data_IF_214092717761
#
_entry.id   IF_214092717761
#
_cell.length_a   1.000
_cell.length_b   1.000
_cell.length_c   1.000
_cell.angle_alpha   90.00
_cell.angle_beta   90.00
_cell.angle_gamma   90.00
#
_symmetry.space_group_name_H-M   'P 1'
#
loop_
_entity.id
_entity.type
_entity.pdbx_description
1 polymer ?
#
# COMPACT_ATOMS: atom_id res chain seq x y z
N UNK A 1 1.06 10.80 59.37
CA UNK A 1 -0.12 10.81 59.09
C UNK A 1 0.08 10.66 57.71
N UNK A 2 -0.61 9.76 57.20
CA UNK A 2 -0.45 9.15 55.82
C UNK A 2 -0.13 9.81 54.39
N UNK A 3 1.11 9.52 53.58
CA UNK A 3 0.87 9.64 52.32
C UNK A 3 0.13 9.12 51.48
N UNK A 4 -0.68 8.95 50.46
CA UNK A 4 -1.80 8.65 49.23
C UNK A 4 -2.24 10.06 48.27
N UNK A 5 -1.74 9.43 47.26
CA UNK A 5 -2.96 9.55 45.93
C UNK A 5 -2.74 11.14 45.83
N UNK A 6 -2.19 11.01 44.21
CA UNK A 6 -2.69 10.33 42.50
C UNK A 6 -1.88 10.52 41.72
N UNK A 7 -1.13 9.73 41.58
CA UNK A 7 -0.65 8.98 39.23
C UNK A 7 -1.92 8.77 38.93
N UNK A 8 -2.19 10.24 38.51
CA UNK A 8 -2.80 9.59 37.18
C UNK A 8 -1.90 10.30 35.94
N UNK A 9 -1.24 8.46 35.11
CA UNK A 9 -0.68 8.96 34.05
C UNK A 9 -1.78 9.53 32.93
N UNK A 10 -1.23 10.91 32.79
CA UNK A 10 -1.91 10.79 30.87
C UNK A 10 -0.87 10.55 30.17
N UNK A 11 -1.03 8.94 29.91
CA UNK A 11 -1.10 8.45 28.32
C UNK A 11 -1.49 8.97 27.65
N UNK A 12 -1.30 10.01 27.15
CA UNK A 12 -2.08 11.07 25.85
C UNK A 12 -2.04 9.52 24.66
N UNK A 13 -3.42 9.62 24.51
CA UNK A 13 -3.62 8.66 23.51
C UNK A 13 -2.86 9.02 22.29
N UNK A 14 -1.98 8.69 21.74
CA UNK A 14 -1.18 8.65 20.11
C UNK A 14 -2.12 8.47 19.17
N UNK A 15 -3.26 9.40 19.16
CA UNK A 15 -3.72 9.38 17.82
C UNK A 15 -2.85 8.98 16.92
N UNK A 16 -2.97 8.24 15.72
CA UNK A 16 -1.92 7.64 15.06
C UNK A 16 -2.18 9.24 13.54
N UNK A 17 -1.99 10.02 14.42
CA UNK A 17 -1.39 11.71 13.06
C UNK A 17 -0.24 10.74 12.09
N UNK A 18 0.30 10.61 11.19
CA UNK A 18 1.42 10.59 10.36
C UNK A 18 1.53 12.15 10.45
N UNK A 19 2.92 12.27 9.72
CA UNK A 19 3.45 13.78 9.59
C UNK A 19 1.99 14.37 8.55
N UNK A 20 1.60 15.70 9.27
CA UNK A 20 0.76 16.27 8.40
C UNK A 20 1.82 17.87 8.09
N UNK A 21 0.98 18.27 7.02
CA UNK A 21 2.25 19.33 6.17
C UNK A 21 0.81 20.18 6.04
N UNK A 22 0.14 21.23 6.60
CA UNK A 22 -0.32 22.67 6.12
C UNK A 22 -0.14 23.32 4.47
N UNK A 23 -0.28 23.08 3.49
CA UNK A 23 -0.07 23.61 2.02
C UNK A 23 -1.41 24.13 1.69
N UNK A 24 -1.16 25.84 1.44
CA UNK A 24 -2.54 26.49 1.22
C UNK A 24 -3.76 26.34 2.33
N UNK A 25 -3.33 26.42 3.17
CA UNK A 25 -4.32 26.40 4.27
C UNK A 25 -5.22 24.78 3.93
N UNK A 26 -4.71 23.82 3.24
CA UNK A 26 -4.55 22.29 3.05
C UNK A 26 -4.29 21.47 3.72
N UNK A 27 -4.85 20.57 4.88
CA UNK A 27 -4.46 19.46 5.59
C UNK A 27 -3.84 18.08 4.83
N UNK A 28 -2.77 18.15 4.39
CA UNK A 28 -2.14 16.90 3.62
C UNK A 28 -1.56 16.21 4.12
N UNK A 29 -2.38 14.90 4.94
CA UNK A 29 -1.83 13.61 5.45
C UNK A 29 -1.05 13.13 4.48
N UNK A 30 0.60 12.74 4.84
CA UNK A 30 1.62 11.95 4.22
C UNK A 30 1.83 10.67 5.31
N UNK A 31 1.76 9.87 4.59
CA UNK A 31 3.34 8.29 5.62
C UNK A 31 3.97 9.29 6.13
N UNK A 32 4.58 8.59 6.94
CA UNK A 32 6.02 9.07 7.74
C UNK A 32 7.21 8.81 6.90
N UNK A 33 8.54 9.84 7.30
CA UNK A 33 9.66 9.26 6.94
C UNK A 33 9.91 8.25 7.56
N UNK A 34 10.34 7.76 8.77
CA UNK A 34 10.18 6.68 9.57
C UNK A 34 9.47 5.68 9.18
N UNK A 35 7.79 5.79 8.60
CA UNK A 35 7.04 4.65 8.10
C UNK A 35 7.81 4.22 6.70
N UNK A 36 8.17 4.74 5.93
CA UNK A 36 8.62 4.81 4.97
C UNK A 36 9.92 4.25 4.51
N UNK A 37 10.94 4.40 5.95
CA UNK A 37 12.35 4.00 5.96
C UNK A 37 12.15 2.72 6.33
N UNK A 38 11.61 2.30 7.48
CA UNK A 38 11.05 0.83 7.66
C UNK A 38 10.91 0.00 6.84
N UNK A 39 9.56 0.21 5.47
CA UNK A 39 9.34 -0.51 4.61
C UNK A 39 10.50 -0.91 3.76
N UNK A 40 11.12 0.18 3.32
CA UNK A 40 12.60 0.50 2.64
C UNK A 40 13.52 -0.46 3.52
N UNK A 41 13.90 -0.68 4.04
CA UNK A 41 15.08 -1.50 5.31
C UNK A 41 14.18 -2.57 5.17
N UNK A 42 12.85 -3.01 5.52
CA UNK A 42 12.80 -4.30 5.68
C UNK A 42 12.84 -5.37 3.68
N UNK A 43 12.48 -4.08 2.64
CA UNK A 43 12.38 -4.54 1.46
C UNK A 43 14.23 -4.95 0.68
N UNK A 44 14.71 -4.37 1.77
CA UNK A 44 16.34 -3.96 1.36
C UNK A 44 16.93 -5.51 1.88
N UNK A 45 16.44 -5.75 3.53
CA UNK A 45 16.88 -7.17 4.34
C UNK A 45 16.81 -8.52 3.33
N UNK A 46 15.39 -8.58 2.69
CA UNK A 46 14.73 -9.44 2.00
C UNK A 46 15.90 -9.59 0.87
N UNK A 47 16.17 -8.34 0.01
CA UNK A 47 16.84 -8.50 -1.18
C UNK A 47 18.13 -8.92 -0.93
N UNK A 48 19.03 -8.60 0.20
CA UNK A 48 19.95 -8.92 0.68
C UNK A 48 20.64 -10.62 0.78
N UNK A 49 19.35 -11.16 1.65
CA UNK A 49 19.14 -12.46 2.17
C UNK A 49 18.96 -13.40 0.86
N UNK A 50 18.18 -12.79 -0.38
CA UNK A 50 17.87 -13.18 -1.21
C UNK A 50 18.61 -13.92 -2.34
N UNK A 51 20.01 -13.85 -2.21
CA UNK A 51 21.21 -13.84 -3.30
C UNK A 51 21.36 -14.82 -4.22
N UNK A 52 20.94 -15.79 -3.50
CA UNK A 52 20.92 -17.06 -4.54
C UNK A 52 19.76 -17.66 -5.09
N UNK A 53 19.02 -16.90 -4.57
CA UNK A 53 16.98 -17.84 -4.35
C UNK A 53 16.12 -17.38 -5.76
N UNK A 54 15.89 -18.70 -6.18
CA UNK A 54 14.89 -18.46 -7.40
C UNK A 54 13.90 -17.23 -7.18
N UNK A 55 13.97 -16.79 -8.56
CA UNK A 55 12.70 -15.30 -8.74
C UNK A 55 11.47 -15.51 -8.05
N UNK A 56 10.94 -16.41 -8.13
CA UNK A 56 9.38 -16.89 -7.69
C UNK A 56 9.71 -16.69 -6.78
N UNK A 57 10.61 -17.61 -5.30
CA UNK A 57 10.12 -17.65 -4.14
C UNK A 57 10.91 -15.86 -3.75
N UNK A 58 11.68 -14.97 -4.57
CA UNK A 58 12.03 -13.78 -4.16
C UNK A 58 10.65 -13.20 -4.05
N UNK A 59 9.85 -13.03 -5.26
CA UNK A 59 8.54 -12.38 -5.45
C UNK A 59 7.36 -12.75 -4.86
N UNK A 60 7.65 -13.99 -4.07
CA UNK A 60 6.35 -14.36 -3.23
C UNK A 60 6.72 -13.79 -1.70
N UNK A 61 7.72 -13.74 -1.19
CA UNK A 61 7.87 -13.04 -0.24
C UNK A 61 7.90 -11.32 -0.30
N UNK A 62 8.33 -10.63 -1.53
CA UNK A 62 8.04 -8.98 -1.57
C UNK A 62 6.75 -9.13 -1.72
N UNK A 63 6.01 -9.33 -2.39
CA UNK A 63 4.56 -9.22 -2.37
C UNK A 63 3.67 -8.72 -1.68
N UNK A 64 3.79 -9.83 -0.35
CA UNK A 64 2.65 -9.70 0.91
C UNK A 64 3.33 -8.63 1.65
N UNK A 65 4.44 -7.75 0.92
CA UNK A 65 5.10 -6.49 2.43
C UNK A 65 4.45 -5.59 1.68
N UNK A 66 5.41 -5.64 -0.09
CA UNK A 66 4.34 -4.62 -0.86
C UNK A 66 3.03 -4.17 -0.57
N UNK A 67 2.12 -5.24 -0.90
CA UNK A 67 0.21 -5.19 -0.52
C UNK A 67 0.08 -4.84 0.87
N UNK A 68 1.00 -5.14 1.60
CA UNK A 68 0.30 -4.98 3.43
C UNK A 68 0.78 -3.21 3.51
N UNK A 69 1.80 -2.59 2.96
CA UNK A 69 2.38 -1.79 3.42
C UNK A 69 1.41 -0.64 2.54
N UNK A 70 1.52 -0.87 1.37
CA UNK A 70 0.37 -0.24 0.23
C UNK A 70 -0.84 -0.23 0.55
N UNK A 71 -1.59 -1.15 1.11
CA UNK A 71 -3.34 -1.01 1.69
C UNK A 71 -3.47 0.07 3.38
N UNK A 72 -2.09 -0.28 3.55
CA UNK A 72 -2.16 0.66 4.71
C UNK A 72 -2.18 2.08 4.60
N UNK A 73 -1.24 2.60 3.73
CA UNK A 73 -1.08 3.89 3.45
C UNK A 73 -1.85 3.93 2.09
N UNK A 74 -3.41 3.21 1.76
CA UNK A 74 -4.09 3.69 0.35
C UNK A 74 -5.13 4.92 0.79
N UNK A 75 -5.07 5.52 2.30
CA UNK A 75 -6.06 6.17 2.45
C UNK A 75 -5.58 7.77 2.35
N UNK A 76 -4.06 7.87 2.61
CA UNK A 76 -3.36 8.75 2.98
C UNK A 76 -2.80 8.99 1.33
N UNK A 77 -2.11 10.73 1.63
CA UNK A 77 -1.56 10.75 0.37
C UNK A 77 -0.46 10.32 -0.45
N UNK A 78 -0.70 9.59 -0.62
CA UNK A 78 0.55 8.38 -0.95
C UNK A 78 1.26 7.97 -1.98
N UNK A 79 0.46 9.12 -3.60
CA UNK A 79 1.23 8.08 -4.98
C UNK A 79 2.58 8.95 -5.05
N UNK A 80 2.82 9.99 -4.78
CA UNK A 80 4.25 10.40 -5.21
C UNK A 80 5.21 9.48 -4.50
N UNK A 81 5.03 9.11 -3.12
CA UNK A 81 5.63 7.94 -1.93
C UNK A 81 5.67 7.13 -2.54
N UNK A 82 4.98 6.28 -3.34
CA UNK A 82 4.72 5.18 -4.02
C UNK A 82 5.50 4.73 -5.28
N UNK A 83 5.16 5.90 -5.78
CA UNK A 83 6.11 5.85 -7.18
C UNK A 83 7.89 6.18 -6.94
N UNK A 84 7.72 6.80 -5.96
CA UNK A 84 9.66 7.03 -5.33
C UNK A 84 10.09 5.58 -4.62
N UNK A 85 9.35 4.72 -4.04
CA UNK A 85 9.63 3.18 -3.27
C UNK A 85 9.68 2.20 -4.43
N UNK A 86 8.86 2.73 -5.88
CA UNK A 86 8.73 1.66 -6.79
C UNK A 86 10.17 1.85 -7.44
N UNK A 87 10.94 2.90 -8.02
CA UNK A 87 11.84 3.30 -8.35
C UNK A 87 13.07 3.14 -7.12
N UNK A 88 13.56 2.63 -5.80
CA UNK A 88 14.02 2.46 -4.65
C UNK A 88 14.01 0.98 -4.78
N UNK A 89 13.22 -0.27 -5.08
CA UNK A 89 13.03 -1.72 -5.54
C UNK A 89 13.32 -1.71 -6.46
N UNK A 90 12.73 -1.11 -7.32
CA UNK A 90 13.43 -1.08 -8.80
C UNK A 90 15.02 -1.35 -9.06
N UNK A 91 15.66 -0.17 -8.62
CA UNK A 91 17.25 0.07 -8.20
C UNK A 91 18.17 -1.57 -7.70
N UNK A 92 17.00 -1.92 -6.29
CA UNK A 92 17.57 -2.89 -5.21
C UNK A 92 17.74 -4.01 -6.25
N UNK A 93 16.60 -4.43 -7.24
CA UNK A 93 16.79 -5.57 -8.09
C UNK A 93 17.51 -5.26 -9.20
N UNK A 94 17.54 -4.35 -9.43
CA UNK A 94 18.72 -4.47 -10.51
C UNK A 94 20.06 -4.56 -10.32
N UNK A 95 20.64 -4.72 -9.36
CA UNK A 95 21.88 -4.47 -8.25
C UNK A 95 21.78 -5.90 -8.15
N UNK A 96 20.91 -6.49 -7.58
CA UNK A 96 20.66 -8.24 -7.03
C UNK A 96 20.72 -8.66 -8.22
N UNK A 97 19.81 -8.49 -9.58
CA UNK A 97 20.09 -9.66 -10.64
C UNK A 97 21.19 -9.47 -11.58
N UNK A 98 21.97 -8.07 -11.43
CA UNK A 98 23.15 -7.42 -12.11
C UNK A 98 24.49 -8.67 -11.28
N UNK A 99 24.55 -9.22 -10.03
CA UNK A 99 24.99 -9.52 -9.30
C UNK A 99 25.18 -11.00 -9.21
N UNK A 100 24.22 -11.20 -9.63
CA UNK A 100 23.41 -12.57 -10.14
C UNK A 100 23.66 -13.42 -11.18
N UNK A 101 24.74 -12.52 -12.43
CA UNK A 101 25.43 -12.97 -13.87
C UNK A 101 26.58 -12.06 -13.92
N UNK A 102 27.94 -12.35 -12.71
CA UNK A 102 28.83 -11.19 -13.24
C UNK A 102 29.66 -11.51 -14.54
N UNK A 103 29.58 -12.70 -14.99
CA UNK A 103 29.87 -13.00 -16.39
C UNK A 103 29.20 -12.58 -17.63
N UNK A 104 28.28 -11.91 -17.16
CA UNK A 104 27.09 -11.46 -18.38
C UNK A 104 26.90 -9.67 -17.86
N UNK A 105 28.08 -9.16 -18.75
CA UNK A 105 28.52 -7.24 -18.58
C UNK A 105 27.17 -6.44 -19.30
N UNK A 106 26.32 -7.06 -20.03
CA UNK A 106 25.63 -6.45 -21.09
C UNK A 106 24.08 -6.39 -19.71
N UNK A 107 23.99 -4.80 -19.31
CA UNK A 107 22.77 -4.58 -18.76
C UNK A 107 21.52 -4.95 -19.48
N UNK A 108 21.76 -4.82 -20.79
CA UNK A 108 20.43 -5.36 -21.81
C UNK A 108 19.98 -6.33 -21.24
N UNK A 109 20.87 -7.87 -21.39
CA UNK A 109 20.76 -9.30 -20.86
C UNK A 109 20.00 -9.44 -20.02
N UNK A 110 20.45 -8.89 -19.13
CA UNK A 110 20.15 -8.52 -17.48
C UNK A 110 18.81 -8.46 -17.43
N UNK A 111 18.54 -7.04 -18.19
CA UNK A 111 17.20 -6.77 -17.88
C UNK A 111 15.93 -8.14 -18.86
N UNK A 112 16.54 -8.13 -20.00
CA UNK A 112 15.39 -9.07 -20.89
C UNK A 112 15.14 -10.28 -19.93
N UNK A 113 16.19 -11.00 -19.14
CA UNK A 113 15.67 -11.72 -17.99
C UNK A 113 15.01 -11.69 -17.28
N UNK A 114 14.73 -10.83 -16.93
CA UNK A 114 14.04 -11.22 -15.25
C UNK A 114 12.64 -10.14 -15.43
N UNK A 115 13.08 -8.77 -16.21
CA UNK A 115 11.97 -7.69 -16.83
C UNK A 115 11.29 -8.37 -17.88
N UNK A 116 9.70 -8.02 -17.87
CA UNK A 116 9.38 -8.42 -19.07
C UNK A 116 8.12 -7.29 -19.39
N UNK A 117 7.53 -7.39 -20.37
CA UNK A 117 6.33 -6.44 -20.75
C UNK A 117 4.91 -7.64 -20.73
N UNK A 118 3.85 -6.77 -19.64
CA UNK A 118 2.55 -7.26 -19.52
C UNK A 118 1.42 -6.53 -19.73
N UNK A 119 0.99 -6.90 -20.56
CA UNK A 119 -0.74 -6.07 -21.18
C UNK A 119 0.51 -4.80 -21.44
N UNK A 120 -0.03 -3.83 -20.84
CA UNK A 120 0.20 -2.44 -20.89
C UNK A 120 1.33 -1.95 -20.61
N UNK A 121 1.99 -2.37 -19.67
CA UNK A 121 3.13 -1.78 -18.46
C UNK A 121 4.28 -3.03 -19.20
N UNK A 122 5.34 -2.09 -19.26
CA UNK A 122 6.58 -2.28 -19.86
C UNK A 122 7.58 -2.26 -18.29
N UNK A 123 9.02 -3.18 -18.29
CA UNK A 123 9.17 -3.53 -17.21
C UNK A 123 8.59 -4.01 -16.29
N UNK A 124 8.17 -4.84 -16.26
CA UNK A 124 7.26 -5.76 -14.79
C UNK A 124 8.28 -7.07 -14.38
N UNK A 125 8.71 -6.94 -13.08
CA UNK A 125 9.46 -7.88 -12.81
C UNK A 125 8.59 -9.13 -12.63
N UNK A 126 9.07 -10.05 -13.72
CA UNK A 126 8.22 -11.37 -13.29
C UNK A 126 8.62 -12.52 -14.35
N UNK A 127 7.61 -13.77 -13.78
CA UNK A 127 8.05 -15.09 -14.26
C UNK A 127 7.22 -15.36 -15.11
N UNK A 128 6.95 -16.68 -15.40
CA UNK A 128 5.86 -17.32 -16.33
C UNK A 128 4.43 -17.36 -15.16
N UNK A 129 4.87 -17.66 -13.72
CA UNK A 129 3.98 -17.87 -12.72
C UNK A 129 3.18 -16.72 -12.43
N UNK A 130 4.43 -15.82 -11.90
CA UNK A 130 4.52 -15.04 -10.89
C UNK A 130 5.02 -13.72 -11.06
N UNK A 131 4.28 -12.74 -11.02
CA UNK A 131 4.77 -10.95 -10.82
C UNK A 131 5.23 -10.13 -9.64
N UNK A 132 5.66 -9.72 -9.61
CA UNK A 132 5.95 -8.52 -8.72
C UNK A 132 5.02 -7.27 -9.12
N UNK A 133 4.09 -7.31 -7.84
CA UNK A 133 3.60 -5.80 -7.34
C UNK A 133 4.06 -4.87 -6.86
N UNK A 134 3.81 -4.15 -7.29
CA UNK A 134 3.88 -2.38 -7.30
C UNK A 134 3.06 -1.62 -6.56
N UNK A 135 3.95 -0.59 -5.59
CA UNK A 135 3.19 0.29 -4.65
C UNK A 135 2.00 0.93 -5.84
N UNK A 136 2.55 1.47 -6.79
CA UNK A 136 1.55 2.11 -7.30
C UNK A 136 0.55 1.40 -7.75
N UNK A 137 0.19 0.09 -7.98
CA UNK A 137 -0.70 -0.77 -8.40
C UNK A 137 -1.87 -0.09 -7.54
N UNK A 138 -1.53 0.49 -6.38
CA UNK A 138 -2.76 0.29 -5.13
C UNK A 138 -3.43 1.62 -5.69
N UNK A 139 -4.68 1.21 -5.68
CA UNK A 139 -5.67 2.59 -6.06
C UNK A 139 -5.70 3.03 -4.28
N UNK A 140 -5.42 4.43 -4.82
CA UNK A 140 -5.80 5.33 -3.31
C UNK A 140 -7.32 5.43 -3.27
N UNK A 141 -7.41 5.38 -2.00
CA UNK A 141 -9.46 5.78 -1.95
C UNK A 141 -9.55 6.40 -0.62
N UNK A 142 -9.76 7.83 -0.55
CA UNK A 142 -10.33 8.74 0.39
C UNK A 142 -11.70 8.39 0.89
N UNK A 143 -11.29 8.25 2.71
CA UNK A 143 -12.59 7.88 3.33
C UNK A 143 -13.54 9.17 3.18
N UNK A 144 -14.39 8.68 3.12
CA UNK A 144 -15.72 9.44 2.83
C UNK A 144 -15.84 10.08 4.44
N UNK A 145 -16.13 11.60 4.68
CA UNK A 145 -15.54 11.84 5.71
C UNK A 145 -17.25 12.07 6.51
N UNK A 146 -17.62 11.76 7.93
CA UNK A 146 -18.45 11.47 8.48
C UNK A 146 -19.36 12.76 8.56
N UNK A 147 -20.30 12.92 8.15
CA UNK A 147 -21.64 13.88 8.53
C UNK A 147 -21.26 14.13 10.54
N UNK A 148 -21.37 15.50 10.38
CA UNK A 148 -21.01 15.87 11.81
C UNK A 148 -22.39 15.77 12.55
N UNK A 149 -23.47 16.19 11.84
CA UNK A 149 -24.79 17.00 12.12
C UNK A 149 -25.78 15.47 12.57
N UNK A 150 -25.10 14.10 12.07
CA UNK A 150 -25.78 12.31 12.10
C UNK A 150 -25.58 11.82 13.64
N UNK A 151 -26.86 11.84 14.26
CA UNK A 151 -26.52 11.09 15.52
C UNK A 151 -26.40 9.61 15.61
N UNK A 152 -25.93 9.17 15.83
CA UNK A 152 -25.63 7.66 15.85
C UNK A 152 -27.07 6.56 16.00
N UNK A 153 -27.68 7.15 17.30
CA UNK A 153 -29.09 6.31 17.92
C UNK A 153 -30.22 7.15 16.85
N UNK A 154 -30.21 8.77 16.54
CA UNK A 154 -31.33 8.82 16.05
C UNK A 154 -31.02 9.01 14.36
N UNK A 155 -30.37 8.46 13.63
CA UNK A 155 -29.84 8.81 12.07
C UNK A 155 -29.69 7.60 11.62
N UNK A 156 -29.91 5.73 12.62
CA UNK A 156 -29.48 4.87 12.21
C UNK A 156 -29.14 4.40 10.71
N UNK A 157 -30.16 4.90 9.91
CA UNK A 157 -30.25 4.00 8.47
C UNK A 157 -29.21 4.88 7.83
N UNK A 158 -28.79 6.25 8.07
CA UNK A 158 -27.04 6.90 8.06
C UNK A 158 -26.00 5.75 7.97
N UNK A 159 -26.00 5.50 9.26
CA UNK A 159 -24.76 5.18 9.58
C UNK A 159 -25.06 3.37 8.77
N UNK A 160 -25.89 2.43 8.83
CA UNK A 160 -26.61 1.16 7.97
C UNK A 160 -25.82 1.65 6.51
N UNK A 161 -26.49 2.91 5.65
CA UNK A 161 -26.01 2.63 4.26
C UNK A 161 -24.47 2.97 4.24
N UNK A 162 -23.82 3.76 4.97
CA UNK A 162 -22.43 4.05 5.12
C UNK A 162 -21.89 3.12 4.87
N UNK A 163 -22.26 2.29 6.36
CA UNK A 163 -21.02 0.73 6.72
C UNK A 163 -21.16 -0.23 5.08
N UNK A 164 -22.05 -0.22 4.39
CA UNK A 164 -22.78 -0.81 3.40
C UNK A 164 -21.75 -0.52 1.77
N UNK A 165 -21.96 1.31 1.90
CA UNK A 165 -21.25 1.92 1.20
C UNK A 165 -19.46 2.20 1.18
N UNK A 166 -18.91 1.81 2.60
CA UNK A 166 -17.57 1.70 2.64
C UNK A 166 -17.39 0.21 2.44
N UNK A 167 -18.18 -1.17 2.40
CA UNK A 167 -17.94 -2.06 2.09
C UNK A 167 -17.93 -2.61 0.72
N UNK A 168 -18.75 -1.80 -0.08
CA UNK A 168 -18.67 -1.42 -1.87
C UNK A 168 -17.41 -1.03 -1.95
N UNK A 169 -16.95 -0.15 -1.45
CA UNK A 169 -15.47 0.67 -1.95
C UNK A 169 -14.60 -0.08 -1.76
N UNK A 170 -14.43 -1.03 -0.77
CA UNK A 170 -13.73 -1.84 -0.74
C UNK A 170 -13.53 -3.41 -1.59
N UNK A 171 -14.49 -3.56 -2.11
CA UNK A 171 -14.76 -4.48 -3.61
C UNK A 171 -13.71 -4.07 -4.63
N UNK A 172 -13.57 -5.34 -5.54
CA UNK A 172 -13.04 -5.15 -6.64
C UNK A 172 -13.99 -4.51 -7.49
N UNK A 173 -13.15 -4.22 -8.69
CA UNK A 173 -14.74 -3.21 -9.96
C UNK A 173 -15.39 -4.36 -10.09
N UNK A 174 -15.23 -5.98 -10.44
CA UNK A 174 -16.08 -6.71 -11.27
C UNK A 174 -16.75 -6.69 -9.91
N UNK A 175 -16.67 -6.72 -8.98
CA UNK A 175 -17.90 -7.18 -7.96
C UNK A 175 -18.93 -5.85 -7.45
N UNK A 176 -18.61 -4.58 -7.63
CA UNK A 176 -18.93 -3.11 -7.47
C UNK A 176 -20.02 -3.24 -8.61
N UNK A 177 -19.67 -3.32 -9.89
CA UNK A 177 -20.23 -3.46 -11.23
C UNK A 177 -21.54 -3.95 -10.65
N UNK A 178 -21.83 -5.70 -10.08
CA UNK A 178 -22.25 -6.67 -9.81
C UNK A 178 -23.02 -6.42 -8.77
N UNK A 179 -22.85 -5.70 -8.22
CA UNK A 179 -23.78 -5.51 -6.71
C UNK A 179 -24.34 -3.83 -7.18
N UNK A 180 -23.89 -2.68 -8.07
CA UNK A 180 -24.97 -1.81 -8.51
C UNK A 180 -25.43 -2.70 -9.25
N UNK A 181 -25.57 -3.31 -9.95
CA UNK A 181 -27.00 -3.78 -11.21
C UNK A 181 -28.20 -4.60 -9.72
N UNK A 182 -27.48 -5.39 -9.19
CA UNK A 182 -28.66 -5.59 -8.06
C UNK A 182 -29.05 -4.68 -7.30
N UNK A 183 -28.71 -4.01 -6.74
CA UNK A 183 -29.33 -3.07 -6.33
C UNK A 183 -30.35 -1.48 -7.24
N UNK A 184 -30.16 -1.72 -8.27
CA UNK A 184 -30.83 -1.18 -9.30
C UNK A 184 -32.20 -1.95 -9.85
N UNK A 185 -32.37 -2.92 -9.32
CA UNK A 185 -33.21 -4.18 -9.96
C UNK A 185 -33.08 -4.38 -11.69
N UNK A 186 -31.98 -3.92 -12.23
CA UNK A 186 -31.46 -4.83 -13.40
C UNK A 186 -30.91 -6.00 -13.06
N UNK A 187 -31.51 -7.06 -13.07
CA UNK A 187 -31.02 -8.27 -13.15
C UNK A 187 -31.79 -8.65 -14.33
N UNK A 188 -30.75 -8.85 -15.69
CA UNK A 188 -31.70 -10.17 -17.19
C UNK A 188 -30.26 -11.47 -16.33
#
# INVERSE_FOLDING_TARGET
>A
MRRLMSLISTTVLTFWAGPTVKYKGKLLIKPSKNSIAKVTKKISYVIKRAKTWKQENFTDVLNPIIIGWSNYHRSVVSKEIFSKLDHIVLDMLLKWAKRRHPEKNSKKWVANRYWHTEGTRNWVFSTKKIRLKLFSDMKIVRPIGLKLDKNHYLDAEYFKLRKLRQKALKLSNWYKTRWDKLKDGLCA
#
